data_IF_718318265960
#
_entry.id   IF_718318265960
#
_cell.length_a   1.000
_cell.length_b   1.000
_cell.length_c   1.000
_cell.angle_alpha   90.00
_cell.angle_beta   90.00
_cell.angle_gamma   90.00
#
_symmetry.space_group_name_H-M   'P 1'
#
loop_
_entity.id
_entity.type
_entity.pdbx_description
1 polymer ?
#
# COMPACT_ATOMS: atom_id res chain seq x y z
N UNK A 1 31.20 11.68 -31.56
CA UNK A 1 30.29 11.77 -30.41
C UNK A 1 30.62 11.05 -29.34
N UNK A 2 31.09 11.90 -27.91
CA UNK A 2 31.36 11.25 -26.82
C UNK A 2 30.35 10.61 -26.27
N UNK A 3 30.23 9.35 -25.90
CA UNK A 3 29.73 8.47 -24.88
C UNK A 3 29.52 8.80 -23.75
N UNK A 4 28.66 10.04 -23.02
CA UNK A 4 28.88 9.87 -21.54
C UNK A 4 28.07 9.02 -20.58
N UNK A 5 28.85 7.86 -20.35
CA UNK A 5 28.66 7.13 -19.18
C UNK A 5 28.48 7.52 -18.10
N UNK A 6 27.47 8.26 -17.96
CA UNK A 6 27.08 8.92 -16.43
C UNK A 6 27.24 7.41 -15.67
N UNK A 7 28.01 6.89 -14.87
CA UNK A 7 28.52 6.70 -14.14
C UNK A 7 27.04 6.76 -13.11
N UNK A 8 26.12 6.10 -12.23
CA UNK A 8 24.94 6.87 -11.21
C UNK A 8 26.31 7.21 -9.96
N UNK A 9 25.98 8.44 -9.57
CA UNK A 9 26.80 9.02 -8.43
C UNK A 9 25.89 8.15 -7.50
N UNK A 10 27.48 8.39 -6.35
CA UNK A 10 26.77 7.37 -4.87
C UNK A 10 25.58 8.55 -4.28
N UNK A 11 25.64 9.58 -4.34
CA UNK A 11 24.59 10.73 -4.18
C UNK A 11 23.09 10.01 -4.94
N UNK A 12 23.30 9.87 -5.38
CA UNK A 12 21.96 9.23 -6.68
C UNK A 12 21.32 7.58 -5.66
N UNK A 13 22.37 6.77 -5.53
CA UNK A 13 22.19 5.63 -5.21
C UNK A 13 21.68 5.71 -3.10
N UNK A 14 22.26 6.85 -2.76
CA UNK A 14 21.97 6.75 -1.41
C UNK A 14 20.34 7.54 -1.10
N UNK A 15 19.86 8.57 -1.94
CA UNK A 15 18.45 8.91 -2.23
C UNK A 15 17.74 7.68 -2.65
N UNK A 16 17.98 6.86 -3.62
CA UNK A 16 16.87 5.87 -3.95
C UNK A 16 16.99 4.43 -3.31
N UNK A 17 17.99 4.53 -2.17
CA UNK A 17 17.60 3.81 -0.77
C UNK A 17 16.70 3.97 -0.07
N UNK A 18 17.14 5.89 0.38
CA UNK A 18 16.16 6.07 1.79
C UNK A 18 14.98 6.27 0.91
N UNK A 19 14.33 6.54 -0.46
CA UNK A 19 13.10 5.98 -0.49
C UNK A 19 12.50 4.54 -0.53
N UNK A 20 13.00 3.94 -1.16
CA UNK A 20 12.58 2.16 -0.86
C UNK A 20 12.47 1.99 0.55
N UNK A 21 13.29 2.50 1.42
CA UNK A 21 13.32 2.03 3.10
C UNK A 21 11.55 2.71 3.04
N UNK A 22 11.55 3.75 2.82
CA UNK A 22 10.10 4.88 2.97
C UNK A 22 9.50 3.86 2.64
N UNK A 23 9.64 3.27 0.91
CA UNK A 23 8.23 2.63 0.67
C UNK A 23 8.20 1.09 1.27
N UNK A 24 9.10 0.79 1.99
CA UNK A 24 9.32 -0.55 2.49
C UNK A 24 8.56 -0.17 3.78
N UNK A 25 8.28 0.47 4.80
CA UNK A 25 7.72 1.47 5.71
C UNK A 25 6.07 1.83 5.31
N UNK A 26 6.10 2.21 4.82
CA UNK A 26 4.75 2.29 3.88
C UNK A 26 4.39 1.33 3.58
N UNK A 27 4.12 0.28 3.02
CA UNK A 27 3.81 -0.81 2.92
C UNK A 27 3.46 -1.68 4.19
N UNK A 28 4.49 -1.51 5.22
CA UNK A 28 3.81 -2.60 6.09
C UNK A 28 2.98 -1.79 7.05
N UNK A 29 3.07 -0.13 7.33
CA UNK A 29 2.34 0.40 7.60
C UNK A 29 0.62 -0.12 6.98
N UNK A 30 0.45 -0.38 5.63
CA UNK A 30 -0.49 -0.65 4.60
C UNK A 30 -1.28 -2.01 5.57
N UNK A 31 -0.55 -2.76 5.66
CA UNK A 31 -0.44 -4.13 5.36
C UNK A 31 -1.24 -4.43 7.04
N UNK A 32 -0.58 -3.78 8.16
CA UNK A 32 -1.22 -3.46 9.67
C UNK A 32 -2.41 -2.66 9.43
N UNK A 33 -2.39 -2.25 8.85
CA UNK A 33 -4.03 -1.24 9.24
C UNK A 33 -4.91 -1.55 8.31
N UNK A 34 -5.00 -2.38 7.07
CA UNK A 34 -5.67 -2.86 6.02
C UNK A 34 -6.57 -4.58 7.02
N UNK A 35 -5.38 -5.18 7.83
CA UNK A 35 -5.72 -6.36 8.34
C UNK A 35 -6.54 -5.50 10.04
N UNK A 36 -6.18 -4.48 10.40
CA UNK A 36 -6.89 -4.14 11.02
C UNK A 36 -8.33 -3.79 10.89
N UNK A 37 -8.65 -2.81 9.81
CA UNK A 37 -9.96 -2.50 8.95
C UNK A 37 -10.85 -3.93 8.97
N UNK A 38 -10.11 -5.12 8.34
CA UNK A 38 -11.11 -5.96 7.84
C UNK A 38 -11.37 -6.99 9.40
N UNK A 39 -10.38 -6.92 10.20
CA UNK A 39 -11.17 -7.39 11.49
C UNK A 39 -12.29 -6.58 12.03
N UNK A 40 -12.26 -5.40 12.02
CA UNK A 40 -12.79 -4.27 12.42
C UNK A 40 -14.40 -4.44 11.83
N UNK A 41 -14.27 -4.77 10.28
CA UNK A 41 -15.45 -4.80 9.73
C UNK A 41 -16.03 -5.82 10.08
N UNK A 42 -15.04 -7.05 9.67
CA UNK A 42 -16.09 -8.62 10.54
C UNK A 42 -16.59 -8.35 11.42
N UNK A 43 -16.26 -8.02 12.67
CA UNK A 43 -16.93 -7.72 14.08
C UNK A 43 -17.86 -7.09 13.83
N UNK A 44 -18.34 -5.68 13.04
CA UNK A 44 -19.00 -4.56 13.13
C UNK A 44 -20.22 -5.43 12.11
N UNK A 45 -19.93 -6.05 11.34
CA UNK A 45 -21.14 -7.34 10.26
C UNK A 45 -22.11 -7.86 11.22
N UNK A 46 -21.56 -8.29 11.94
CA UNK A 46 -22.69 -8.98 13.29
C UNK A 46 -23.63 -8.39 13.89
N UNK A 47 -23.00 -7.04 13.91
CA UNK A 47 -24.37 -6.76 14.74
C UNK A 47 -25.01 -5.10 13.91
N UNK A 48 -24.55 -5.27 12.54
CA UNK A 48 -25.20 -4.05 11.65
C UNK A 48 -26.67 -4.15 11.21
N UNK A 49 -26.97 -2.94 10.80
CA UNK A 49 -28.47 -3.18 10.01
C UNK A 49 -28.01 -3.60 8.40
N UNK A 50 -29.15 -4.45 8.04
CA UNK A 50 -28.58 -4.96 6.59
C UNK A 50 -28.22 -3.83 5.59
N UNK A 51 -28.78 -2.61 5.30
CA UNK A 51 -28.06 -1.32 4.48
C UNK A 51 -27.17 -1.37 4.43
N UNK A 52 -25.88 -1.12 5.49
CA UNK A 52 -24.84 -0.58 6.57
C UNK A 52 -23.92 -2.14 5.79
N UNK A 53 -24.39 -3.18 6.04
CA UNK A 53 -23.66 -4.19 5.73
C UNK A 53 -24.08 -3.95 4.06
N UNK A 54 -24.58 -3.84 3.14
CA UNK A 54 -24.56 -3.86 1.82
C UNK A 54 -23.37 -2.71 1.22
N UNK A 55 -23.52 -1.94 1.95
CA UNK A 55 -22.46 0.08 1.78
C UNK A 55 -21.29 -0.50 1.82
N UNK A 56 -20.93 -1.91 2.98
CA UNK A 56 -19.47 -1.85 3.70
C UNK A 56 -18.51 -2.98 2.65
N UNK A 57 -19.80 -4.10 2.60
CA UNK A 57 -19.60 -5.42 1.36
C UNK A 57 -18.19 -4.18 -0.02
N UNK A 58 -18.61 -3.65 -0.50
CA UNK A 58 -17.76 -2.97 -1.21
C UNK A 58 -16.63 -2.95 -1.24
N UNK A 59 -16.38 -1.93 0.23
CA UNK A 59 -15.27 -1.36 0.59
C UNK A 59 -14.51 -2.56 1.43
N UNK A 60 -14.94 -3.92 1.90
CA UNK A 60 -14.48 -4.94 2.45
C UNK A 60 -13.36 -5.71 1.24
N UNK A 61 -14.69 -6.08 -0.10
CA UNK A 61 -14.10 -6.48 -1.52
C UNK A 61 -12.67 -5.73 -1.52
N UNK A 62 -12.76 -4.30 -1.71
CA UNK A 62 -11.49 -3.89 -2.23
C UNK A 62 -10.04 -3.76 -1.33
N UNK A 63 -10.75 -3.66 0.47
CA UNK A 63 -9.21 -4.33 1.17
C UNK A 63 -8.91 -5.32 0.86
N UNK A 64 -10.06 -6.75 0.79
CA UNK A 64 -9.47 -8.05 0.59
C UNK A 64 -8.68 -7.82 -1.18
N UNK A 65 -8.81 -7.43 -1.95
CA UNK A 65 -8.21 -7.18 -3.14
C UNK A 65 -6.75 -5.96 -2.67
N UNK A 66 -7.03 -5.49 -1.93
CA UNK A 66 -6.15 -4.58 -2.13
C UNK A 66 -4.52 -5.78 -0.95
N UNK A 67 -4.74 -6.27 -0.29
CA UNK A 67 -4.11 -7.12 0.90
C UNK A 67 -3.81 -8.35 0.10
N UNK A 68 -4.76 -8.66 -0.69
CA UNK A 68 -4.28 -10.13 -1.20
C UNK A 68 -3.42 -10.16 -2.59
N UNK A 69 -3.38 -9.04 -3.55
CA UNK A 69 -3.34 -8.85 -5.17
C UNK A 69 -2.40 -7.51 -5.31
N UNK A 70 -2.90 -6.17 -4.70
CA UNK A 70 -2.00 -5.03 -5.03
C UNK A 70 -0.72 -4.94 -4.12
N UNK A 71 -0.68 -5.28 -2.39
CA UNK A 71 0.18 -5.44 -1.60
C UNK A 71 1.74 -6.54 -2.00
N UNK A 72 1.04 -7.34 -2.08
CA UNK A 72 2.13 -8.30 -2.45
C UNK A 72 2.85 -8.22 -3.67
N UNK A 73 2.23 -7.10 -5.06
CA UNK A 73 2.61 -6.85 -5.98
C UNK A 73 3.74 -5.82 -6.43
N UNK A 74 3.61 -5.03 -5.39
CA UNK A 74 4.08 -3.88 -5.34
C UNK A 74 5.54 -3.93 -4.22
N UNK A 75 4.98 -4.79 -3.19
CA UNK A 75 6.15 -5.68 -2.05
C UNK A 75 7.50 -6.38 -3.15
N UNK A 76 6.58 -7.11 -3.63
CA UNK A 76 7.63 -7.96 -4.91
C UNK A 76 8.39 -6.60 -5.73
N UNK A 77 7.86 -6.07 -6.47
CA UNK A 77 8.75 -4.53 -6.72
C UNK A 77 9.63 -3.96 -6.32
N UNK A 78 9.16 -3.78 -5.09
CA UNK A 78 10.14 -3.01 -4.40
C UNK A 78 11.54 -3.73 -4.06
N UNK A 79 11.32 -5.07 -3.30
CA UNK A 79 12.32 -5.67 -3.17
C UNK A 79 13.39 -6.22 -4.53
N UNK A 80 12.62 -6.49 -5.60
CA UNK A 80 13.00 -6.51 -6.97
C UNK A 80 14.40 -5.14 -7.37
N UNK A 81 13.66 -4.16 -7.22
CA UNK A 81 14.42 -2.58 -7.64
C UNK A 81 15.43 -2.66 -6.24
N UNK A 82 15.33 -2.64 -5.20
CA UNK A 82 16.33 -3.07 -3.72
C UNK A 82 17.55 -3.90 -4.49
N UNK A 83 17.11 -4.99 -4.86
CA UNK A 83 17.87 -5.97 -5.67
C UNK A 83 18.84 -5.47 -6.57
N UNK A 84 18.35 -4.67 -7.44
CA UNK A 84 18.89 -3.84 -8.88
C UNK A 84 19.83 -2.89 -8.02
N UNK A 85 19.25 -1.81 -6.97
CA UNK A 85 19.78 -0.49 -6.99
C UNK A 85 21.33 -1.19 -6.23
N UNK A 86 21.24 -2.18 -5.77
CA UNK A 86 22.45 -2.67 -4.61
C UNK A 86 23.89 -3.35 -6.22
N UNK A 87 23.29 -3.37 -6.91
CA UNK A 87 24.09 -3.57 -8.11
C UNK A 87 24.36 -2.50 -9.34
N UNK A 88 23.41 -2.22 -9.90
CA UNK A 88 23.50 -0.92 -10.79
C UNK A 88 21.81 -0.07 -11.27
N UNK A 89 21.92 1.46 -10.66
CA UNK A 89 21.01 2.37 -10.59
C UNK A 89 20.18 2.04 -12.46
N UNK A 90 18.90 1.56 -12.48
CA UNK A 90 17.82 1.20 -13.30
C UNK A 90 16.51 1.94 -13.41
N UNK A 91 16.76 3.60 -13.85
CA UNK A 91 15.73 4.68 -13.18
C UNK A 91 14.52 3.94 -14.06
N UNK A 92 14.86 3.38 -15.06
CA UNK A 92 13.19 2.91 -15.59
C UNK A 92 12.18 1.81 -14.85
N UNK A 93 13.02 0.85 -13.80
CA UNK A 93 12.29 0.27 -13.10
C UNK A 93 12.13 1.41 -11.82
N UNK A 94 12.47 1.70 -11.25
CA UNK A 94 12.20 2.75 -10.49
C UNK A 94 10.88 3.26 -10.30
N UNK A 95 10.95 4.16 -11.73
CA UNK A 95 9.56 4.46 -12.12
C UNK A 95 8.66 3.87 -12.62
N UNK A 96 8.53 2.74 -12.60
CA UNK A 96 7.51 1.78 -12.36
C UNK A 96 7.19 0.87 -11.00
N UNK A 97 8.06 1.24 -10.58
CA UNK A 97 7.90 0.70 -8.91
C UNK A 97 7.03 2.13 -8.57
N UNK A 98 7.68 3.22 -8.70
CA UNK A 98 6.66 4.53 -8.40
C UNK A 98 5.33 4.46 -8.42
N UNK A 99 5.46 4.20 -9.61
CA UNK A 99 3.83 4.23 -10.22
C UNK A 99 2.73 3.45 -8.91
N UNK A 100 3.45 1.80 -9.33
CA UNK A 100 2.89 0.86 -8.14
C UNK A 100 2.41 1.60 -7.12
N UNK A 101 3.38 2.23 -6.50
CA UNK A 101 3.58 2.84 -5.05
C UNK A 101 2.05 3.72 -5.13
N UNK A 102 2.03 4.54 -6.32
CA UNK A 102 1.29 5.79 -6.43
C UNK A 102 -0.40 5.02 -6.18
N UNK A 103 -0.14 4.13 -7.18
CA UNK A 103 -1.68 3.40 -7.46
C UNK A 103 -2.06 2.99 -6.45
N UNK A 104 -0.72 2.30 -5.37
CA UNK A 104 -1.53 1.58 -4.11
C UNK A 104 -2.19 2.79 -3.08
N UNK A 105 -1.92 3.50 -3.04
CA UNK A 105 -1.91 5.25 -2.46
C UNK A 105 -3.43 5.57 -2.28
N UNK A 106 -3.96 5.57 -4.00
CA UNK A 106 -4.66 5.84 -4.23
C UNK A 106 -5.85 5.11 -4.32
N UNK A 107 -5.45 3.68 -4.37
CA UNK A 107 -6.96 2.60 -3.83
C UNK A 107 -7.03 2.30 -2.46
N UNK A 108 -5.83 2.91 -1.25
CA UNK A 108 -5.77 3.12 0.33
C UNK A 108 -6.72 4.55 0.59
N UNK A 109 -6.24 5.00 -0.11
CA UNK A 109 -7.14 6.59 -0.28
C UNK A 109 -8.74 5.78 -0.32
N UNK A 110 -8.74 5.32 -1.15
CA UNK A 110 -10.35 5.03 -1.51
C UNK A 110 -11.27 4.28 -0.39
N UNK A 111 -10.40 3.41 0.02
CA UNK A 111 -10.84 2.16 0.70
C UNK A 111 -11.16 3.11 2.05
N UNK A 112 -10.02 4.22 2.81
CA UNK A 112 -10.13 5.00 4.17
C UNK A 112 -11.50 5.65 3.38
N UNK A 113 -11.70 6.18 2.46
CA UNK A 113 -12.93 6.99 2.21
C UNK A 113 -14.41 6.21 2.29
N UNK A 114 -14.23 5.10 2.30
CA UNK A 114 -15.62 3.77 2.08
C UNK A 114 -15.58 3.90 3.50
N UNK A 115 -14.93 3.38 4.63
CA UNK A 115 -14.70 3.27 5.64
C UNK A 115 -15.12 4.53 6.95
N UNK A 116 -14.86 5.57 6.64
CA UNK A 116 -14.90 6.82 7.39
C UNK A 116 -16.79 7.11 7.48
N UNK A 117 -17.86 6.49 6.75
CA UNK A 117 -18.82 6.84 7.44
C UNK A 117 -19.32 5.75 8.75
N UNK A 118 -18.47 4.28 8.87
CA UNK A 118 -18.64 3.50 10.00
C UNK A 118 -17.43 3.69 10.88
N UNK A 119 -16.90 5.05 11.01
CA UNK A 119 -15.61 4.79 12.30
C UNK A 119 -16.59 5.06 13.15
N UNK A 120 -17.25 5.87 13.68
CA UNK A 120 -17.71 6.03 14.67
C UNK A 120 -18.56 5.04 15.47
N UNK A 121 -18.76 3.89 14.88
CA UNK A 121 -19.66 2.45 14.90
C UNK A 121 -18.34 1.78 15.46
N UNK A 122 -17.50 1.55 14.72
CA UNK A 122 -16.08 0.44 14.50
C UNK A 122 -15.51 1.00 16.43
N UNK A 123 -15.96 2.05 16.71
CA UNK A 123 -14.89 2.45 17.98
C UNK A 123 -16.14 1.86 18.90
N UNK A 124 -17.39 1.74 18.99
CA UNK A 124 -18.43 1.04 19.61
C UNK A 124 -17.83 -0.51 19.62
N UNK A 125 -17.46 -1.14 18.62
CA UNK A 125 -17.14 -2.69 18.95
C UNK A 125 -16.03 -2.97 19.21
N UNK A 126 -14.83 -2.25 19.27
CA UNK A 126 -13.53 -2.17 20.50
C UNK A 126 -13.46 -2.17 21.80
N UNK A 127 -14.64 -1.97 22.38
CA UNK A 127 -15.29 -1.65 23.77
C UNK A 127 -15.82 -3.17 24.59
N UNK A 128 -16.45 -4.18 23.24
CA UNK A 128 -17.03 -5.47 23.33
C UNK A 128 -15.90 -6.64 23.54
#
# INVERSE_FOLDING_TARGET
MKEISLKPTFAENSAAIEKITNWKEEIRFWIVEVNAFLNVTAMFKLNCKPREKDALEETEMKMTVFQRQILPGIESSVKSLELAVAGRYTGGLFREVETKIERGRKTYREIKAGLLPFFPKFVHVQIW
#
